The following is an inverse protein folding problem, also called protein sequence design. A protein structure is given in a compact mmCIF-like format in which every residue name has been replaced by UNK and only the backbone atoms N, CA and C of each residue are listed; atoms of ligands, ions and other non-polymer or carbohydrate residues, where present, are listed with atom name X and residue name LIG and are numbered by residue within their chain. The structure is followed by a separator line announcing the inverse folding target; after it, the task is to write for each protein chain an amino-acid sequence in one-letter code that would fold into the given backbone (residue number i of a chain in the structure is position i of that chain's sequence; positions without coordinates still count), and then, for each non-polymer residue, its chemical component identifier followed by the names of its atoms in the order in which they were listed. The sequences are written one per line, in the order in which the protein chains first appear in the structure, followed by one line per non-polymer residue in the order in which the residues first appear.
data_IF_839484201913
#
_entry.id   IF_839484201913
#
_cell.length_a   1.000
_cell.length_b   1.000
_cell.length_c   1.000
_cell.angle_alpha   90.00
_cell.angle_beta   90.00
_cell.angle_gamma   90.00
#
_symmetry.space_group_name_H-M   'P 1'
#
loop_
_entity.id
_entity.type
_entity.pdbx_description
1 polymer ?
#
# COMPACT_ATOMS: atom_id res chain seq x y z
N UNK A 1 -11.72 -14.49 -10.70
CA UNK A 1 -11.07 -14.34 -9.61
C UNK A 1 -9.75 -14.53 -10.37
N UNK A 2 -9.19 -13.04 -10.09
CA UNK A 2 -7.55 -13.01 -10.60
C UNK A 2 -6.98 -13.52 -10.08
N UNK A 3 -6.11 -14.53 -10.53
CA UNK A 3 -4.86 -14.65 -9.47
C UNK A 3 -4.30 -13.56 -9.04
N UNK A 4 -3.12 -13.68 -8.20
CA UNK A 4 -2.19 -12.80 -7.45
C UNK A 4 -0.72 -12.91 -8.65
N UNK A 5 -0.67 -13.64 -9.00
CA UNK A 5 0.43 -13.68 -10.49
C UNK A 5 0.14 -13.12 -11.19
N UNK A 6 -0.57 -12.32 -11.42
CA UNK A 6 -1.32 -12.09 -12.93
C UNK A 6 -1.33 -10.03 -12.65
N UNK A 7 -1.10 -9.90 -11.23
CA UNK A 7 -0.94 -8.37 -10.80
C UNK A 7 0.56 -8.46 -10.07
N UNK A 8 1.25 -7.42 -11.23
CA UNK A 8 1.97 -7.21 -10.22
C UNK A 8 2.32 -5.55 -9.90
N UNK A 9 1.24 -4.27 -9.97
CA UNK A 9 1.31 -3.80 -9.33
C UNK A 9 -0.12 -3.22 -9.00
N UNK A 10 -0.62 -2.12 -8.00
CA UNK A 10 -1.78 -1.69 -8.15
C UNK A 10 -1.94 0.10 -8.39
N UNK A 11 -3.14 -0.05 -9.08
CA UNK A 11 -3.20 1.79 -8.88
C UNK A 11 -3.59 2.30 -7.23
N UNK A 12 -2.56 2.88 -6.77
CA UNK A 12 -2.13 3.57 -5.57
C UNK A 12 -2.98 5.07 -5.51
N UNK A 13 -4.15 5.50 -5.04
CA UNK A 13 -4.41 7.10 -4.93
C UNK A 13 -4.76 7.36 -3.46
N UNK A 14 -5.17 8.77 -3.38
CA UNK A 14 -4.83 9.28 -1.52
C UNK A 14 -5.88 8.26 -0.87
N UNK A 15 -7.05 7.42 -1.12
CA UNK A 15 -7.87 7.00 -0.52
C UNK A 15 -7.56 5.86 0.35
N UNK A 16 -6.55 4.86 -0.54
CA UNK A 16 -5.85 4.05 -0.17
C UNK A 16 -4.47 3.81 0.49
N UNK A 17 -3.84 5.54 0.35
CA UNK A 17 -2.69 6.08 1.02
C UNK A 17 -3.90 6.55 2.83
N UNK A 18 -4.66 6.88 2.61
CA UNK A 18 -5.64 7.32 3.94
C UNK A 18 -5.69 6.09 4.63
N UNK A 19 -5.83 4.91 3.79
CA UNK A 19 -6.19 3.52 4.63
C UNK A 19 -5.08 2.98 5.34
N UNK A 20 -3.85 3.10 4.85
CA UNK A 20 -2.58 2.80 5.31
C UNK A 20 -2.54 3.35 6.44
N UNK A 21 -2.45 4.91 6.28
CA UNK A 21 -2.30 5.86 7.92
C UNK A 21 -2.66 5.18 8.71
N UNK A 22 -4.43 5.16 8.29
CA UNK A 22 -5.23 4.18 9.19
C UNK A 22 -4.70 3.09 9.91
N UNK A 23 -4.54 2.34 8.99
CA UNK A 23 -3.71 0.40 9.54
C UNK A 23 -2.73 1.19 10.16
N UNK A 24 -2.01 1.86 9.84
CA UNK A 24 -0.82 2.28 10.72
C UNK A 24 -0.84 2.84 12.36
N UNK A 25 -1.97 3.59 11.94
CA UNK A 25 -2.26 3.92 13.38
C UNK A 25 -1.20 4.48 14.05
N UNK A 26 -0.81 4.40 15.48
CA UNK A 26 0.03 4.78 16.12
C UNK A 26 1.62 4.36 16.05
N UNK A 27 1.68 4.09 15.05
CA UNK A 27 2.81 2.79 14.72
C UNK A 27 3.69 3.91 14.23
N UNK A 28 4.76 4.45 14.47
CA UNK A 28 5.68 5.87 13.80
C UNK A 28 6.00 5.22 12.09
N UNK A 29 6.12 5.59 11.40
CA UNK A 29 6.74 5.30 9.56
C UNK A 29 8.38 4.94 10.58
N UNK A 30 9.46 4.97 11.18
CA UNK A 30 10.18 4.56 11.55
C UNK A 30 10.10 3.12 12.25
N UNK A 31 9.19 2.97 12.90
CA UNK A 31 8.69 1.68 13.41
C UNK A 31 8.23 0.67 12.37
N UNK A 32 7.67 1.02 11.12
CA UNK A 32 7.15 0.51 10.00
C UNK A 32 8.15 0.54 9.15
N UNK A 33 9.17 1.02 9.05
CA UNK A 33 10.06 0.85 7.78
C UNK A 33 10.82 -0.73 8.81
N UNK A 34 11.39 -0.18 10.11
CA UNK A 34 12.14 -1.49 10.92
C UNK A 34 11.17 -3.04 11.07
N UNK A 35 10.03 -2.59 10.92
CA UNK A 35 9.50 -4.34 10.58
C UNK A 35 9.40 -4.50 9.46
N UNK A 36 9.11 -3.75 8.57
CA UNK A 36 9.44 -4.01 7.07
C UNK A 36 10.52 -4.70 6.89
N UNK A 37 11.58 -4.00 7.40
CA UNK A 37 12.79 -4.80 6.97
C UNK A 37 13.38 -6.35 7.80
N UNK A 38 12.39 -6.42 9.08
CA UNK A 38 12.26 -7.87 9.60
C UNK A 38 11.72 -8.57 8.96
N UNK A 39 10.82 -8.31 8.06
CA UNK A 39 9.67 -9.10 7.27
C UNK A 39 10.25 -9.70 6.28
N UNK A 40 11.71 -9.37 5.22
CA UNK A 40 11.92 -9.34 4.64
C UNK A 40 12.01 -8.74 3.11
N UNK A 41 11.52 -7.44 3.49
CA UNK A 41 12.10 -6.28 2.83
C UNK A 41 12.26 -4.85 3.26
N UNK A 42 13.08 -4.22 3.20
CA UNK A 42 13.05 -2.58 3.43
C UNK A 42 11.92 -1.81 3.03
N UNK A 43 11.21 -1.36 3.71
CA UNK A 43 10.46 -0.47 2.86
C UNK A 43 10.90 1.12 3.36
N UNK A 44 11.08 1.94 2.59
CA UNK A 44 11.74 3.10 3.62
C UNK A 44 10.92 4.03 3.90
N UNK A 45 10.94 4.80 5.04
CA UNK A 45 9.72 6.16 5.74
C UNK A 45 9.36 6.83 4.98
N UNK A 46 10.67 7.29 4.01
CA UNK A 46 10.19 8.24 3.24
C UNK A 46 8.96 7.58 2.19
N UNK A 47 9.28 6.43 1.47
CA UNK A 47 7.78 5.65 0.32
C UNK A 47 6.87 5.62 1.17
N UNK A 48 6.90 5.11 3.00
CA UNK A 48 5.74 4.84 3.09
C UNK A 48 5.05 6.32 3.13
N UNK A 49 5.37 7.32 3.83
CA UNK A 49 5.05 8.73 3.52
C UNK A 49 4.24 8.63 2.56
N UNK A 50 5.33 8.99 1.64
CA UNK A 50 4.82 8.44 -0.08
C UNK A 50 3.58 7.70 -0.27
N UNK A 51 3.44 6.79 0.26
CA UNK A 51 2.10 5.64 0.04
C UNK A 51 1.11 6.34 1.12
N UNK A 52 1.61 6.94 1.93
CA UNK A 52 0.08 7.70 2.95
C UNK A 52 -0.30 8.33 2.11
N UNK A 53 0.71 9.61 1.72
CA UNK A 53 0.08 11.00 0.96
C UNK A 53 0.40 10.85 -0.61
N UNK A 54 0.14 10.26 -1.07
CA UNK A 54 0.13 9.92 -2.76
C UNK A 54 -0.03 11.23 -3.56
N UNK A 55 -1.21 11.96 -3.08
CA UNK A 55 -1.03 13.73 -3.87
C UNK A 55 -0.26 14.76 -3.69
N UNK A 56 0.68 14.70 -2.55
CA UNK A 56 1.50 15.43 -2.53
C UNK A 56 2.93 15.34 -3.58
N UNK A 57 3.23 13.79 -3.91
CA UNK A 57 4.06 13.26 -4.95
C UNK A 57 3.56 13.26 -6.33
N UNK A 58 2.24 13.05 -6.80
CA UNK A 58 1.78 12.45 -7.92
C UNK A 58 1.70 13.94 -8.98
N UNK A 59 1.71 15.10 -8.20
CA UNK A 59 1.65 16.69 -8.69
C UNK A 59 2.79 16.34 -9.64
N UNK A 60 4.26 16.01 -9.62
CA UNK A 60 5.38 15.93 -10.13
C UNK A 60 5.37 15.42 -11.10
N UNK A 61 4.70 13.95 -11.63
CA UNK A 61 4.36 12.65 -12.48
C UNK A 61 3.16 12.60 -13.43
N UNK A 62 2.50 13.99 -13.60
CA UNK A 62 1.00 14.01 -14.75
C UNK A 62 0.67 12.67 -14.46
N UNK A 63 0.32 11.88 -13.76
CA UNK A 63 -0.20 10.93 -13.58
C UNK A 63 -1.31 10.77 -12.40
N UNK A 64 -2.15 10.26 -12.63
CA UNK A 64 -3.74 10.60 -11.49
C UNK A 64 -3.23 9.56 -9.69
N UNK A 65 -2.25 8.67 -10.36
CA UNK A 65 -1.87 7.68 -9.07
C UNK A 65 -0.26 7.24 -9.42
N UNK A 66 0.16 6.46 -7.97
CA UNK A 66 1.15 5.97 -7.90
C UNK A 66 0.70 4.56 -8.49
N UNK A 67 2.01 3.73 -9.08
CA UNK A 67 2.02 2.35 -8.82
C UNK A 67 2.96 1.83 -8.49
N UNK A 68 2.02 0.71 -7.27
CA UNK A 68 2.99 0.13 -6.05
C UNK A 68 2.96 -1.50 -6.27
N UNK A 69 3.81 -1.98 -6.30
CA UNK A 69 4.36 -2.92 -6.52
C UNK A 69 3.39 -3.69 -5.74
N UNK A 70 2.66 -5.23 -5.92
CA UNK A 70 2.14 -6.05 -5.02
C UNK A 70 3.07 -6.25 -4.03
N UNK A 71 4.24 -6.94 -3.76
CA UNK A 71 5.36 -7.31 -2.84
C UNK A 71 5.45 -6.19 -2.02
N UNK A 72 5.58 -4.94 -1.99
CA UNK A 72 5.61 -3.67 -1.53
C UNK A 72 4.19 -4.04 -0.68
N UNK A 73 2.88 -4.25 -0.93
CA UNK A 73 1.67 -4.02 -0.17
C UNK A 73 2.09 -4.93 0.49
N UNK A 74 2.10 -6.26 -0.15
CA UNK A 74 2.64 -7.69 1.13
C UNK A 74 3.44 -7.29 2.08
N UNK A 75 4.61 -7.06 1.79
CA UNK A 75 5.51 -6.53 3.06
C UNK A 75 4.94 -5.63 4.39
N UNK A 76 4.15 -4.53 3.54
CA UNK A 76 3.61 -3.59 4.64
C UNK A 76 2.68 -4.03 5.06
N UNK A 77 1.58 -5.11 4.81
CA UNK A 77 0.61 -6.14 5.02
C UNK A 77 1.35 -6.83 6.72
N UNK A 78 1.98 -7.48 6.28
CA UNK A 78 2.58 -8.61 7.04
C UNK A 78 3.57 -7.72 8.05
N UNK A 79 3.97 -6.33 7.72
CA UNK A 79 4.59 -5.41 9.27
C UNK A 79 3.68 -5.28 9.92
N UNK A 80 2.33 -4.66 9.23
CA UNK A 80 1.00 -4.12 10.36
C UNK A 80 0.29 -5.38 10.73
N UNK A 81 0.54 -6.71 10.87
CA UNK A 81 -0.37 -8.02 10.87
C UNK A 81 -1.72 -7.52 10.33
N UNK A 82 -2.27 -7.49 9.37
CA UNK A 82 -2.82 -6.82 8.61
C UNK A 82 -3.19 -7.77 7.02
N UNK A 83 -4.45 -7.75 6.50
CA UNK A 83 -4.71 -8.41 5.23
C UNK A 83 -4.81 -7.95 3.78
N UNK A 84 -4.43 -7.64 3.05
CA UNK A 84 -4.24 -7.12 1.55
C UNK A 84 -6.03 -6.79 1.13
N UNK A 85 -7.04 -7.52 1.62
CA UNK A 85 -8.42 -7.49 1.47
C UNK A 85 -8.60 -6.24 2.00
N UNK A 86 -8.15 -6.07 3.87
CA UNK A 86 -8.01 -5.11 4.82
C UNK A 86 -7.45 -3.81 3.96
N UNK A 87 -6.20 -4.15 3.17
CA UNK A 87 -5.90 -2.17 2.60
C UNK A 87 -6.56 -2.50 1.49
N UNK A 88 -6.49 -2.97 0.57
CA UNK A 88 -7.78 -2.47 -0.63
C UNK A 88 -8.87 -2.50 -0.66
N UNK A 89 -9.88 -3.23 0.48
CA UNK A 89 -11.21 -2.85 0.23
C UNK A 89 -11.69 -3.65 -0.96
N UNK A 90 -11.33 -4.81 -0.54
CA UNK A 90 -11.95 -5.54 -1.46
C UNK A 90 -13.48 -6.30 -1.23
N UNK A 91 -13.88 -5.02 -0.99
CA UNK A 91 -15.39 -5.30 -0.94
C UNK A 91 -16.06 -5.70 -2.54
N UNK A 92 -15.83 -7.44 -2.89
CA UNK A 92 -16.61 -8.22 -3.67
C UNK A 92 -17.09 -7.15 -5.00
N UNK A 93 -15.87 -6.65 -5.89
CA UNK A 93 -16.65 -6.35 -7.08
C UNK A 93 -17.01 -7.29 -8.07
N UNK A 94 -18.20 -7.05 -7.60
CA UNK A 94 -19.30 -7.74 -9.14
C UNK A 94 -19.23 -7.01 -10.44
N UNK A 95 -18.36 -8.36 -11.07
CA UNK A 95 -18.63 -7.98 -12.44
C UNK A 95 -19.87 -8.38 -12.87
N UNK A 96 -21.28 -7.53 -13.15
CA UNK A 96 -22.45 -7.58 -13.36
C UNK A 96 -22.11 -7.91 -14.93
N UNK A 97 -21.79 -8.89 -15.79
CA UNK A 97 -22.03 -9.38 -17.46
C UNK A 97 -23.61 -8.64 -17.45
#
# INVERSE_FOLDING_TARGET
MIHEKHVAAIKWGDELGKRLESLRGEISLRDLEAKTEQVGQKVSFQYIQQLEQPSRFIKRIKNDYLSVSLDVLKVLCLALDTDLSDLLDLTKIKISS
#
